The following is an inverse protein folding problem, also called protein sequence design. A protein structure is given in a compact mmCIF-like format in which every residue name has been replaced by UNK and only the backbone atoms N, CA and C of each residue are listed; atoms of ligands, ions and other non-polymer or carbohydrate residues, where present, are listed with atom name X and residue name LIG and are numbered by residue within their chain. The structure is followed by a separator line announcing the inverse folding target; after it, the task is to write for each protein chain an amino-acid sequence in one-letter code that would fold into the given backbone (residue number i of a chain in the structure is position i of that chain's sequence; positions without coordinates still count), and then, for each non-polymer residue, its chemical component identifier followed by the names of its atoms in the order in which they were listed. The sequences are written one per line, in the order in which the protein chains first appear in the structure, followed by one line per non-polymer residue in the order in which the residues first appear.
data_IF_671005449022
#
_entry.id   IF_671005449022
#
_cell.length_a   1.000
_cell.length_b   1.000
_cell.length_c   1.000
_cell.angle_alpha   90.00
_cell.angle_beta   90.00
_cell.angle_gamma   90.00
#
_symmetry.space_group_name_H-M   'P 1'
#
loop_
_entity.id
_entity.type
_entity.pdbx_description
1 polymer ?
#
# COMPACT_ATOMS: atom_id res chain seq x y z
N UNK A 1 -0.12 -11.76 -35.53
CA UNK A 1 -0.73 -12.81 -34.33
C UNK A 1 -0.55 -11.88 -32.93
N UNK A 2 -1.34 -11.21 -32.72
CA UNK A 2 -1.47 -10.04 -32.00
C UNK A 2 -1.19 -10.67 -30.67
N UNK A 3 0.07 -9.37 -30.15
CA UNK A 3 0.79 -9.27 -28.99
C UNK A 3 -0.60 -8.40 -28.14
N UNK A 4 -1.54 -8.96 -27.61
CA UNK A 4 -2.35 -8.32 -26.73
C UNK A 4 -2.19 -7.67 -25.62
N UNK A 5 -1.74 -6.68 -25.18
CA UNK A 5 -1.45 -6.58 -24.11
C UNK A 5 -2.78 -6.10 -23.41
N UNK A 6 -2.79 -6.77 -22.46
CA UNK A 6 -3.65 -6.69 -21.18
C UNK A 6 -3.32 -5.59 -20.43
N UNK A 7 -3.76 -4.54 -21.07
CA UNK A 7 -3.46 -3.44 -19.76
C UNK A 7 -4.63 -3.26 -18.68
N UNK A 8 -4.26 -3.20 -18.05
CA UNK A 8 -4.89 -3.12 -16.30
C UNK A 8 -5.50 -1.96 -16.11
N UNK A 9 -6.73 -2.28 -15.26
CA UNK A 9 -7.44 -0.60 -15.33
C UNK A 9 -6.92 0.26 -14.85
N UNK A 10 -6.07 0.01 -14.06
CA UNK A 10 -4.40 0.80 -12.88
C UNK A 10 -4.01 1.49 -14.14
N UNK A 11 -3.50 0.86 -15.30
CA UNK A 11 -2.14 1.16 -16.15
C UNK A 11 -3.04 2.46 -17.27
N UNK A 12 -4.57 1.95 -17.17
CA UNK A 12 -5.25 3.08 -18.25
C UNK A 12 -5.11 4.24 -16.63
N UNK A 13 -5.55 3.93 -15.94
CA UNK A 13 -5.45 5.33 -15.13
C UNK A 13 -4.39 6.27 -14.75
N UNK A 14 -2.70 5.40 -14.94
CA UNK A 14 -1.63 6.23 -14.67
C UNK A 14 -1.27 6.45 -16.22
N UNK A 15 -1.58 6.02 -17.16
CA UNK A 15 -1.40 6.67 -18.63
C UNK A 15 -2.31 8.28 -18.48
N UNK A 16 -3.50 7.94 -18.13
CA UNK A 16 -4.06 9.15 -18.23
C UNK A 16 -3.62 10.04 -17.29
N UNK A 17 -3.32 10.07 -16.21
CA UNK A 17 -3.07 11.05 -14.88
C UNK A 17 -1.26 11.38 -15.41
N UNK A 18 -0.43 10.67 -16.19
CA UNK A 18 0.61 11.04 -17.07
C UNK A 18 0.27 12.30 -18.10
N UNK A 19 -0.04 11.86 -19.45
CA UNK A 19 -1.11 12.65 -19.87
C UNK A 19 -1.62 13.66 -19.55
N UNK A 20 -2.49 14.18 -18.78
CA UNK A 20 -3.14 15.02 -18.17
C UNK A 20 -1.73 15.88 -17.91
N UNK A 21 -1.01 15.49 -16.96
CA UNK A 21 0.46 16.01 -16.07
C UNK A 21 1.15 16.70 -17.30
N UNK A 22 1.44 15.80 -18.36
CA UNK A 22 2.08 16.28 -19.59
C UNK A 22 1.30 18.01 -20.53
N UNK A 23 0.28 17.92 -20.77
CA UNK A 23 -0.82 18.63 -21.18
C UNK A 23 -0.18 20.01 -20.29
N UNK A 24 -0.92 19.71 -18.59
CA UNK A 24 -0.61 20.93 -17.96
C UNK A 24 0.53 21.35 -18.26
N UNK A 25 2.14 20.70 -17.76
CA UNK A 25 3.26 20.77 -18.13
C UNK A 25 2.93 22.07 -19.59
N UNK A 26 2.90 21.65 -20.81
CA UNK A 26 3.05 22.63 -21.85
C UNK A 26 2.37 23.24 -21.93
N UNK A 27 1.19 23.16 -21.27
CA UNK A 27 -0.12 24.54 -21.26
C UNK A 27 0.98 25.90 -20.32
N UNK A 28 1.33 25.02 -19.39
CA UNK A 28 2.49 25.80 -18.53
C UNK A 28 3.43 26.83 -19.58
N UNK A 29 4.17 25.99 -19.65
CA UNK A 29 5.46 26.30 -21.04
C UNK A 29 4.98 27.46 -22.21
N UNK A 30 3.74 27.06 -22.57
CA UNK A 30 2.88 28.41 -23.61
C UNK A 30 2.50 29.40 -22.86
N UNK A 31 1.95 29.34 -21.83
CA UNK A 31 1.93 30.38 -21.02
C UNK A 31 3.05 31.59 -20.42
N UNK A 32 4.23 30.49 -20.43
CA UNK A 32 5.56 31.65 -19.98
C UNK A 32 6.01 32.01 -21.40
N UNK A 33 6.08 31.46 -22.70
CA UNK A 33 6.57 31.83 -23.95
C UNK A 33 5.44 33.08 -24.15
N UNK A 34 3.94 33.11 -24.11
CA UNK A 34 3.58 33.94 -24.77
C UNK A 34 3.43 35.65 -23.34
N UNK A 35 3.73 35.59 -22.52
CA UNK A 35 4.53 36.10 -21.68
C UNK A 35 6.37 36.84 -21.84
N UNK A 36 6.47 35.88 -22.75
CA UNK A 36 8.13 36.88 -23.15
C UNK A 36 7.91 37.37 -23.82
N UNK A 37 6.91 37.40 -25.11
CA UNK A 37 6.66 38.01 -26.16
C UNK A 37 5.51 39.23 -26.16
N UNK A 38 5.83 39.96 -24.73
CA UNK A 38 4.77 41.01 -24.70
C UNK A 38 6.13 42.18 -24.28
N UNK A 39 6.33 42.64 -25.45
CA UNK A 39 7.54 43.78 -25.80
C UNK A 39 6.82 44.76 -25.24
N UNK A 40 5.68 44.84 -24.24
CA UNK A 40 4.79 46.92 -23.50
C UNK A 40 5.42 46.31 -21.91
N UNK A 41 6.55 47.23 -22.03
CA UNK A 41 7.04 47.98 -20.80
C UNK A 41 5.98 48.44 -19.91
N UNK A 42 4.89 48.81 -20.35
CA UNK A 42 3.52 48.88 -19.26
C UNK A 42 2.53 47.89 -18.57
N UNK A 43 2.65 46.75 -19.30
CA UNK A 43 1.75 45.80 -18.44
C UNK A 43 2.40 45.42 -17.47
N UNK A 44 2.36 46.64 -16.26
CA UNK A 44 1.78 46.05 -14.81
C UNK A 44 1.31 45.52 -14.31
N UNK A 45 0.05 45.20 -14.66
CA UNK A 45 -0.46 44.28 -13.96
C UNK A 45 -0.39 42.96 -14.11
N UNK A 46 0.06 42.37 -15.49
CA UNK A 46 0.64 41.08 -15.38
C UNK A 46 1.58 40.56 -14.82
N UNK A 47 2.57 41.30 -14.14
CA UNK A 47 3.21 41.02 -13.18
C UNK A 47 2.80 41.16 -11.97
N UNK A 48 2.00 41.99 -11.70
CA UNK A 48 1.28 41.90 -9.81
C UNK A 48 0.87 40.57 -10.33
N UNK A 49 -0.01 40.38 -10.91
CA UNK A 49 -1.55 38.98 -10.97
C UNK A 49 -0.13 37.71 -11.11
N UNK A 50 0.79 37.61 -11.89
CA UNK A 50 2.17 36.76 -11.75
C UNK A 50 2.26 36.72 -10.04
N UNK A 51 3.10 37.92 -9.86
CA UNK A 51 4.00 38.07 -8.20
C UNK A 51 3.13 37.52 -7.53
N UNK A 52 1.57 37.93 -7.31
CA UNK A 52 0.24 37.22 -6.05
C UNK A 52 -0.04 36.05 -6.51
N UNK A 53 0.62 35.13 -7.60
CA UNK A 53 0.04 33.94 -7.80
C UNK A 53 1.32 33.35 -7.21
N UNK A 54 2.43 33.48 -7.62
CA UNK A 54 3.56 32.89 -6.72
C UNK A 54 3.48 33.00 -5.09
N UNK A 55 3.13 34.69 -4.83
CA UNK A 55 3.10 34.31 -3.22
C UNK A 55 2.08 33.69 -2.67
N UNK A 56 0.71 33.00 -3.14
CA UNK A 56 -0.59 32.94 -3.06
C UNK A 56 0.36 31.15 -2.98
N UNK A 57 0.78 30.55 -3.87
CA UNK A 57 1.58 29.23 -4.20
C UNK A 57 2.67 29.10 -3.07
N UNK A 58 3.52 30.29 -2.49
CA UNK A 58 4.49 29.88 -1.66
C UNK A 58 3.63 29.68 -0.04
N UNK A 59 2.85 30.44 -0.25
CA UNK A 59 2.44 30.83 0.83
C UNK A 59 1.47 29.09 1.65
N UNK A 60 0.96 28.64 0.32
CA UNK A 60 -0.05 27.40 0.48
C UNK A 60 1.27 25.98 0.50
N UNK A 61 2.40 26.28 -0.16
CA UNK A 61 3.75 25.73 0.24
C UNK A 61 4.46 25.25 1.63
N UNK A 62 4.03 26.78 2.24
CA UNK A 62 4.43 27.32 4.08
C UNK A 62 3.80 26.68 4.73
N UNK A 63 1.79 26.66 3.92
CA UNK A 63 1.39 25.95 4.92
C UNK A 63 1.13 24.36 4.83
N UNK A 64 1.52 23.68 3.69
CA UNK A 64 1.76 22.91 3.96
C UNK A 64 2.95 21.77 4.32
N UNK A 65 4.28 22.94 4.32
CA UNK A 65 5.11 22.68 5.26
C UNK A 65 5.08 22.35 6.57
N UNK A 66 4.06 23.68 7.09
CA UNK A 66 4.03 22.93 8.67
C UNK A 66 3.13 22.13 8.55
N UNK A 67 1.95 21.86 7.88
CA UNK A 67 1.07 20.89 8.49
C UNK A 67 2.25 19.25 8.48
N UNK A 68 2.94 19.87 7.42
CA UNK A 68 4.20 18.16 7.66
C UNK A 68 4.94 18.57 9.13
N UNK A 69 5.16 19.91 9.54
CA UNK A 69 6.57 20.24 10.39
C UNK A 69 5.64 19.64 11.97
N UNK A 70 4.43 19.34 12.10
CA UNK A 70 3.99 19.27 13.20
C UNK A 70 2.50 18.05 12.90
N UNK A 71 2.83 17.05 12.78
CA UNK A 71 2.00 15.77 12.81
C UNK A 71 0.88 15.43 13.98
N UNK A 72 -0.08 15.99 14.06
CA UNK A 72 -0.96 15.60 14.96
C UNK A 72 -0.70 14.25 15.23
N UNK A 73 -0.59 14.24 16.18
CA UNK A 73 -0.17 12.33 16.63
C UNK A 73 -1.06 11.50 15.59
N UNK A 74 -1.14 11.09 14.82
CA UNK A 74 -1.98 10.54 13.78
C UNK A 74 -2.64 8.83 14.94
N UNK A 75 -3.88 9.22 15.49
CA UNK A 75 -4.10 8.09 16.10
C UNK A 75 -3.82 6.79 15.22
N UNK A 76 -3.07 5.78 15.75
CA UNK A 76 -2.38 4.64 15.05
C UNK A 76 -3.73 3.61 14.49
N UNK A 77 -4.08 4.05 12.99
CA UNK A 77 -4.71 3.18 11.95
C UNK A 77 -5.46 1.89 12.55
N UNK A 78 -6.61 1.39 13.08
CA UNK A 78 -6.61 0.42 14.01
C UNK A 78 -6.24 -0.67 13.19
N UNK A 79 -5.26 -1.10 13.99
CA UNK A 79 -4.41 -2.17 13.66
C UNK A 79 -5.59 -3.76 13.73
N UNK A 80 -5.82 -4.08 12.61
CA UNK A 80 -6.53 -5.30 12.15
C UNK A 80 -6.04 -6.36 13.65
N UNK A 81 -6.86 -6.91 14.61
CA UNK A 81 -6.57 -7.53 15.71
C UNK A 81 -6.27 -8.81 15.33
N UNK A 82 -6.30 -10.17 16.05
CA UNK A 82 -5.80 -11.62 15.86
C UNK A 82 -7.13 -11.97 15.88
N UNK A 83 -8.30 -11.66 16.99
CA UNK A 83 -9.70 -11.94 16.47
C UNK A 83 -10.45 -11.64 15.41
N UNK A 84 -10.02 -10.44 14.97
CA UNK A 84 -10.59 -9.74 13.68
C UNK A 84 -10.30 -10.24 12.69
N UNK A 85 -9.32 -10.67 12.93
CA UNK A 85 -8.65 -11.71 11.46
C UNK A 85 -9.59 -12.98 11.52
N UNK A 86 -9.23 -13.34 12.98
CA UNK A 86 -10.05 -15.03 13.16
C UNK A 86 -11.59 -14.93 12.53
N UNK A 87 -12.11 -13.93 12.90
CA UNK A 87 -13.56 -13.98 12.35
C UNK A 87 -13.72 -13.66 10.87
N UNK A 88 -12.94 -12.56 10.00
CA UNK A 88 -12.60 -12.30 9.32
C UNK A 88 -12.23 -13.80 8.02
N UNK A 89 -11.53 -14.12 8.11
CA UNK A 89 -10.75 -15.53 7.40
C UNK A 89 -10.88 -16.72 7.94
N UNK A 90 -11.29 -16.79 8.98
CA UNK A 90 -11.61 -17.93 9.28
C UNK A 90 -10.93 -19.31 8.80
N UNK A 91 -9.66 -19.45 10.43
CA UNK A 91 -8.73 -20.39 9.96
C UNK A 91 -9.08 -21.77 10.23
N UNK A 92 -8.61 -22.88 9.38
CA UNK A 92 -9.32 -23.70 8.84
C UNK A 92 -8.23 -25.42 9.92
N UNK A 93 -9.00 -26.22 10.53
CA UNK A 93 -8.24 -27.17 11.23
C UNK A 93 -7.21 -27.80 10.75
N UNK A 94 -5.99 -27.99 11.01
CA UNK A 94 -5.00 -28.60 10.79
C UNK A 94 -5.95 -30.40 10.83
N UNK A 95 -5.80 -30.41 10.01
CA UNK A 95 -6.03 -32.09 9.78
C UNK A 95 -4.99 -33.11 10.03
N UNK A 96 -3.66 -32.78 9.39
CA UNK A 96 -2.97 -33.49 9.30
C UNK A 96 -2.02 -33.72 11.08
N UNK A 97 -2.35 -32.90 11.67
CA UNK A 97 -1.88 -32.92 13.30
C UNK A 97 -3.81 -32.71 14.34
N UNK A 98 -3.59 -33.56 14.78
CA UNK A 98 -4.58 -33.28 15.71
C UNK A 98 -4.35 -32.69 17.31
N UNK A 99 -3.50 -32.63 17.48
CA UNK A 99 -2.97 -31.87 18.23
C UNK A 99 -2.10 -30.40 18.13
N UNK A 100 -2.30 -30.01 17.22
CA UNK A 100 -1.48 -28.90 16.50
C UNK A 100 -1.87 -27.48 17.12
N UNK A 101 -0.82 -26.97 17.85
CA UNK A 101 -0.89 -25.18 18.11
C UNK A 101 -2.52 -24.66 17.65
N UNK A 102 -2.83 -23.50 18.12
CA UNK A 102 -3.37 -22.54 17.53
C UNK A 102 -4.88 -22.92 17.59
N UNK A 103 -5.47 -23.79 18.79
CA UNK A 103 -6.50 -24.90 18.94
C UNK A 103 -7.17 -25.59 17.55
N UNK A 104 -5.66 -26.38 17.37
CA UNK A 104 -5.48 -27.69 16.47
C UNK A 104 -5.49 -26.83 14.60
N UNK A 105 -5.10 -25.83 14.63
CA UNK A 105 -4.84 -24.81 13.47
C UNK A 105 -3.42 -24.45 12.70
N UNK A 106 -2.51 -24.53 13.54
CA UNK A 106 -1.28 -24.58 12.97
C UNK A 106 -1.00 -25.74 12.24
N UNK A 107 -0.16 -25.18 11.22
CA UNK A 107 0.63 -26.45 10.30
C UNK A 107 1.88 -26.39 10.47
N UNK A 108 2.84 -27.07 10.57
CA UNK A 108 4.44 -27.56 10.60
C UNK A 108 5.09 -26.74 9.02
N UNK A 109 6.22 -26.59 9.25
CA UNK A 109 6.81 -25.79 8.04
C UNK A 109 7.75 -27.04 7.31
N UNK A 110 7.26 -28.59 8.00
CA UNK A 110 7.91 -29.62 7.17
C UNK A 110 6.99 -30.48 6.76
N UNK A 111 7.20 -31.88 6.12
CA UNK A 111 6.51 -33.08 5.89
C UNK A 111 5.24 -32.98 5.15
N UNK A 112 4.13 -33.38 5.65
CA UNK A 112 2.95 -33.70 4.84
C UNK A 112 2.54 -32.17 5.27
N UNK A 113 2.38 -31.95 6.37
CA UNK A 113 1.84 -30.46 6.48
C UNK A 113 2.43 -28.82 5.43
N UNK A 114 3.77 -29.10 5.22
CA UNK A 114 3.85 -28.34 4.48
C UNK A 114 3.34 -28.85 2.83
N UNK A 115 3.31 -29.74 2.83
CA UNK A 115 2.57 -30.19 1.63
C UNK A 115 0.95 -29.97 1.44
N UNK A 116 0.56 -29.77 2.49
CA UNK A 116 -0.88 -29.36 2.60
C UNK A 116 -0.76 -27.74 2.38
N UNK A 117 0.42 -26.80 2.75
CA UNK A 117 0.19 -25.69 2.50
C UNK A 117 0.93 -25.23 0.98
N UNK A 118 1.86 -26.01 0.49
CA UNK A 118 1.92 -25.88 -1.25
C UNK A 118 0.82 -26.20 -2.01
N UNK A 119 -0.26 -26.97 -1.56
CA UNK A 119 -1.23 -27.28 -2.33
C UNK A 119 -2.40 -26.28 -2.03
N UNK A 120 -2.24 -25.00 -1.14
CA UNK A 120 -3.65 -24.41 -0.48
C UNK A 120 -3.21 -23.03 -1.79
N UNK A 121 -4.17 -22.27 -2.02
CA UNK A 121 -4.39 -20.66 -2.47
C UNK A 121 -3.21 -19.87 -1.51
N UNK A 122 -1.61 -19.18 -2.37
CA UNK A 122 -1.28 -18.24 -1.74
C UNK A 122 -1.31 -17.58 -0.77
N UNK A 123 -3.05 -17.25 -1.46
CA UNK A 123 -4.03 -15.60 -0.51
C UNK A 123 -4.80 -16.16 0.34
N UNK A 124 -4.74 -17.88 0.81
CA UNK A 124 -5.41 -17.78 1.84
C UNK A 124 -3.86 -18.51 2.92
N UNK A 125 -3.04 -18.52 2.91
CA UNK A 125 -2.10 -19.23 3.60
C UNK A 125 -0.76 -17.65 4.14
N UNK A 126 -1.14 -17.64 5.75
CA UNK A 126 -0.35 -17.13 6.70
C UNK A 126 0.85 -17.51 7.16
N UNK A 127 1.55 -16.72 7.03
CA UNK A 127 2.98 -17.24 7.87
C UNK A 127 3.54 -16.92 9.45
N UNK A 128 2.77 -17.24 10.21
CA UNK A 128 3.44 -17.23 11.95
C UNK A 128 5.24 -16.90 11.96
N UNK A 129 5.40 -15.55 12.32
CA UNK A 129 6.74 -15.31 12.43
C UNK A 129 6.95 -15.15 13.64
N UNK A 130 8.20 -15.04 14.51
CA UNK A 130 9.02 -14.47 15.92
C UNK A 130 9.78 -13.31 15.07
N UNK A 131 9.39 -11.97 16.08
CA UNK A 131 10.16 -10.53 16.08
C UNK A 131 11.16 -11.01 17.20
N UNK A 132 12.48 -10.85 16.76
CA UNK A 132 13.43 -10.56 17.84
C UNK A 132 13.78 -9.15 18.91
N UNK A 133 12.86 -8.05 18.04
CA UNK A 133 12.86 -6.86 18.63
C UNK A 133 12.43 -6.79 19.37
N UNK A 134 11.25 -7.19 19.53
CA UNK A 134 9.82 -7.30 20.50
C UNK A 134 9.37 -8.26 21.24
N UNK A 135 10.16 -9.82 20.75
CA UNK A 135 10.11 -11.00 21.38
C UNK A 135 7.97 -11.12 20.84
N UNK A 136 7.46 -10.80 20.49
CA UNK A 136 6.13 -10.62 19.95
C UNK A 136 5.76 -11.59 18.72
N UNK A 137 4.91 -12.35 18.59
CA UNK A 137 4.36 -12.69 17.71
C UNK A 137 3.75 -12.52 16.77
N UNK A 138 3.57 -12.42 15.45
CA UNK A 138 3.28 -11.79 14.05
C UNK A 138 2.50 -12.86 13.28
N UNK A 139 1.47 -12.29 12.56
CA UNK A 139 0.70 -13.43 11.32
C UNK A 139 1.34 -12.35 10.01
N UNK A 140 1.32 -12.84 9.34
CA UNK A 140 2.18 -12.24 7.93
C UNK A 140 1.12 -13.14 7.14
N UNK A 141 0.80 -12.16 5.95
CA UNK A 141 -0.27 -12.69 4.72
C UNK A 141 0.76 -13.16 3.70
N UNK A 142 0.47 -14.42 3.03
CA UNK A 142 1.21 -15.27 2.02
C UNK A 142 2.42 -16.10 2.98
N UNK A 143 2.58 -17.21 2.36
CA UNK A 143 3.78 -17.59 2.29
C UNK A 143 4.95 -17.52 2.24
N UNK A 144 5.60 -17.52 3.57
CA UNK A 144 7.33 -16.75 3.86
C UNK A 144 7.59 -17.84 4.01
N UNK A 145 9.22 -18.11 3.83
CA UNK A 145 10.21 -19.04 3.77
C UNK A 145 10.96 -18.71 4.62
N UNK A 146 11.35 -17.54 5.25
CA UNK A 146 12.44 -17.04 6.02
C UNK A 146 11.57 -16.63 7.45
N UNK A 147 12.35 -17.23 9.10
CA UNK A 147 11.92 -16.93 9.84
C UNK A 147 10.45 -16.90 10.29
N UNK A 148 10.27 -18.21 9.91
CA UNK A 148 8.85 -19.03 9.94
C UNK A 148 8.84 -19.53 11.23
N UNK A 149 7.43 -19.65 11.90
CA UNK A 149 7.42 -20.60 12.87
C UNK A 149 6.15 -21.95 12.31
N UNK A 150 5.42 -21.32 11.69
CA UNK A 150 4.20 -22.24 11.12
C UNK A 150 3.69 -21.33 10.12
N UNK A 151 2.51 -22.15 9.71
CA UNK A 151 1.20 -21.35 8.99
C UNK A 151 -0.01 -21.62 9.43
N UNK A 152 -0.90 -20.79 8.96
CA UNK A 152 -2.74 -20.69 8.95
C UNK A 152 -3.05 -21.14 7.27
N UNK A 153 -3.73 -21.96 7.30
CA UNK A 153 -4.92 -21.93 6.11
C UNK A 153 -5.93 -21.57 6.37
N UNK A 154 -6.78 -20.39 6.00
CA UNK A 154 -7.99 -19.55 5.36
C UNK A 154 -8.77 -20.00 4.62
N UNK A 155 -10.35 -20.12 5.14
CA UNK A 155 -11.14 -20.13 4.22
C UNK A 155 -11.54 -19.07 3.10
N UNK A 156 -11.06 -17.77 3.12
CA UNK A 156 -11.25 -16.84 2.79
C UNK A 156 -9.84 -16.28 2.24
N UNK A 157 -9.68 -15.68 1.24
CA UNK A 157 -8.28 -14.99 0.86
C UNK A 157 -7.92 -14.13 1.14
N UNK A 158 -7.15 -13.12 1.32
CA UNK A 158 -5.82 -11.97 1.75
C UNK A 158 -6.44 -11.39 0.25
N UNK A 159 -6.68 -10.11 -0.08
CA UNK A 159 -7.03 -9.55 -1.36
C UNK A 159 -6.46 -8.28 -1.16
N UNK A 160 -5.71 -7.99 -0.27
CA UNK A 160 -4.57 -6.28 -0.23
C UNK A 160 -3.96 -6.28 -1.09
N UNK A 161 -3.31 -5.06 -1.31
CA UNK A 161 -2.39 -4.68 -2.06
C UNK A 161 -1.15 -4.72 -0.94
N UNK A 162 -0.01 -5.71 -1.32
CA UNK A 162 1.19 -5.56 -0.65
C UNK A 162 0.67 -6.93 0.73
N UNK A 163 1.66 -6.65 1.85
CA UNK A 163 1.80 -7.31 3.08
C UNK A 163 1.18 -7.28 4.00
N UNK A 164 0.18 -7.88 5.03
CA UNK A 164 -0.92 -7.28 5.94
C UNK A 164 0.12 -8.05 7.16
N UNK A 165 0.44 -7.33 7.92
CA UNK A 165 0.97 -8.13 9.74
C UNK A 165 -0.20 -7.53 10.29
N UNK A 166 -0.29 -8.46 11.31
CA UNK A 166 -0.91 -8.57 12.36
C UNK A 166 -0.64 -9.50 13.81
N UNK A 167 -0.08 -8.57 14.57
CA UNK A 167 0.63 -9.13 16.24
C UNK A 167 -0.56 -9.70 16.89
N UNK A 168 0.17 -10.44 17.44
CA UNK A 168 -0.76 -11.54 18.37
C UNK A 168 -0.36 -10.71 19.78
N UNK A 169 -1.29 -10.54 20.30
CA UNK A 169 -1.62 -10.06 22.00
C UNK A 169 -1.87 -11.46 23.03
#
# INVERSE_FOLDING_TARGET
MDDFDMITLTDIHLQRLHAEAARLAEDADRHLAAAEDSDDPDDWDAWKEADGIATGFKLALQELDREAADPEPTPPAPALSYDDWRDAYRPVRNTVRTDAPFDGRMFETFGPELDAIAAADPACVWTLVSSDDDDGLYLLSGCHSVNRLGYLITERPWQGDGQLDIRLD
#
